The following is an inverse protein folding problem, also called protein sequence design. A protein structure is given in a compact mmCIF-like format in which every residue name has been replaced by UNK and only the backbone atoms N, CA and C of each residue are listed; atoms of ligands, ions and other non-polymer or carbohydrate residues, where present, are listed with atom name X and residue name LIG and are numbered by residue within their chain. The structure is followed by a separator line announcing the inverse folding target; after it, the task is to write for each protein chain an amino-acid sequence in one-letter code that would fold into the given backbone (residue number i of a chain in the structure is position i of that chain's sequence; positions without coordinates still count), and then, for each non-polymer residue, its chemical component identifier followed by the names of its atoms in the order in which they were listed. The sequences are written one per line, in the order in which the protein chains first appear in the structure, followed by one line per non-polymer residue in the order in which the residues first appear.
data_IF_745540892396
#
_entry.id   IF_745540892396
#
_cell.length_a   1.000
_cell.length_b   1.000
_cell.length_c   1.000
_cell.angle_alpha   90.00
_cell.angle_beta   90.00
_cell.angle_gamma   90.00
#
_symmetry.space_group_name_H-M   'P 1'
#
loop_
_entity.id
_entity.type
_entity.pdbx_description
1 polymer ?
#
# COMPACT_ATOMS: atom_id res chain seq x y z
N UNK A 1 -1.69 31.86 -5.30
CA UNK A 1 -2.50 31.06 -5.33
C UNK A 1 -3.44 30.12 -5.57
N UNK A 2 -2.97 28.75 -6.00
CA UNK A 2 -3.83 28.09 -6.40
C UNK A 2 -4.62 27.24 -5.14
N UNK A 3 -5.98 26.12 -5.51
CA UNK A 3 -6.75 25.56 -4.33
C UNK A 3 -5.64 24.82 -3.39
N UNK A 4 -5.01 24.25 -3.60
CA UNK A 4 -4.05 23.55 -3.45
C UNK A 4 -2.71 24.52 -2.01
N UNK A 5 -2.38 24.98 -2.87
CA UNK A 5 -1.68 25.85 -2.45
C UNK A 5 -2.31 26.52 -0.88
N UNK A 6 -3.36 27.25 -1.23
CA UNK A 6 -3.93 27.39 -0.02
C UNK A 6 -4.10 26.22 0.86
N UNK A 7 -4.55 25.35 0.80
CA UNK A 7 -4.88 24.06 1.37
C UNK A 7 -4.02 23.41 2.60
N UNK A 8 -1.90 23.21 1.58
CA UNK A 8 -1.11 22.70 2.33
C UNK A 8 -0.54 23.66 3.05
N UNK A 9 -0.95 25.11 3.49
CA UNK A 9 -0.65 25.92 4.56
C UNK A 9 -1.64 26.09 5.70
N UNK A 10 -2.72 25.72 5.42
CA UNK A 10 -4.06 25.48 6.86
C UNK A 10 -3.85 23.99 7.23
N UNK A 11 -4.48 22.86 6.33
CA UNK A 11 -4.06 21.28 6.53
C UNK A 11 -3.18 20.54 6.80
N UNK A 12 -2.89 19.57 7.43
CA UNK A 12 -1.68 18.58 7.28
C UNK A 12 -2.23 18.02 5.74
N UNK A 13 -1.16 17.28 5.66
CA UNK A 13 -0.63 17.01 3.53
C UNK A 13 0.40 15.51 3.83
N UNK A 14 -0.02 14.85 2.79
CA UNK A 14 0.73 13.47 2.15
C UNK A 14 1.06 13.59 0.95
N UNK A 15 1.88 12.86 0.82
CA UNK A 15 2.43 13.17 -0.86
C UNK A 15 2.57 11.53 -1.31
N UNK A 16 1.95 11.21 -2.38
CA UNK A 16 2.25 9.83 -2.77
C UNK A 16 2.69 9.80 -3.75
N UNK A 17 3.73 9.13 -4.47
CA UNK A 17 4.36 9.54 -5.65
C UNK A 17 4.34 7.77 -6.34
N UNK A 18 4.11 7.57 -7.42
CA UNK A 18 4.75 6.55 -8.76
C UNK A 18 5.32 7.02 -10.40
N UNK A 19 6.34 5.61 -10.33
CA UNK A 19 6.71 6.17 -11.76
C UNK A 19 5.51 5.66 -13.04
N UNK A 20 6.11 6.67 -13.49
CA UNK A 20 5.56 6.43 -15.04
C UNK A 20 6.38 6.38 -16.20
N UNK A 21 5.85 4.88 -17.05
CA UNK A 21 6.55 4.36 -17.67
C UNK A 21 5.82 4.74 -19.01
N UNK A 22 5.91 5.44 -20.17
CA UNK A 22 5.10 5.89 -21.48
C UNK A 22 6.05 5.28 -22.70
N UNK A 23 5.47 4.23 -23.69
CA UNK A 23 6.20 4.34 -24.65
C UNK A 23 5.57 4.79 -25.88
N UNK A 24 6.07 6.01 -26.09
CA UNK A 24 5.98 6.76 -27.15
C UNK A 24 5.95 6.40 -28.34
N UNK A 25 4.79 5.78 -28.97
CA UNK A 25 5.10 5.37 -30.67
C UNK A 25 4.66 6.46 -31.27
N UNK A 26 5.55 6.74 -32.62
CA UNK A 26 5.56 7.59 -33.40
C UNK A 26 4.70 6.44 -34.42
N UNK A 27 3.92 7.22 -35.26
CA UNK A 27 2.65 7.04 -36.69
C UNK A 27 3.98 6.10 -38.15
N UNK A 28 5.02 7.07 -38.08
CA UNK A 28 5.88 7.04 -39.07
C UNK A 28 7.49 7.43 -38.31
N UNK A 29 7.86 5.98 -38.35
CA UNK A 29 9.39 6.00 -38.35
C UNK A 29 10.23 7.31 -39.00
N UNK A 30 11.18 8.12 -38.26
CA UNK A 30 11.82 8.70 -39.19
C UNK A 30 13.79 8.49 -38.74
N UNK A 31 14.44 9.57 -39.26
CA UNK A 31 15.63 9.25 -38.60
C UNK A 31 15.87 9.66 -37.11
N UNK A 32 14.55 10.92 -37.13
CA UNK A 32 14.97 12.44 -36.14
C UNK A 32 13.36 11.61 -35.47
N UNK A 33 12.68 10.56 -35.64
CA UNK A 33 11.39 10.59 -35.45
C UNK A 33 10.83 8.86 -34.77
N UNK A 34 12.09 8.50 -33.74
CA UNK A 34 11.70 6.90 -33.64
C UNK A 34 10.73 7.31 -32.01
N UNK A 35 9.78 5.61 -32.30
CA UNK A 35 9.48 4.93 -31.33
C UNK A 35 10.74 5.55 -29.82
N UNK A 36 10.27 5.83 -29.05
CA UNK A 36 10.95 5.52 -27.49
C UNK A 36 9.90 5.60 -26.12
N UNK A 37 11.00 4.61 -25.46
CA UNK A 37 10.37 4.91 -24.04
C UNK A 37 10.77 6.09 -23.15
N UNK A 38 9.97 6.74 -22.28
CA UNK A 38 10.22 8.13 -21.42
C UNK A 38 9.57 7.79 -19.90
N UNK A 39 10.22 6.97 -19.32
CA UNK A 39 10.17 7.13 -17.75
C UNK A 39 10.11 8.63 -16.84
N UNK A 40 9.41 9.04 -16.09
CA UNK A 40 9.25 10.07 -15.46
C UNK A 40 8.53 9.26 -13.89
N UNK A 41 7.83 10.92 -13.46
CA UNK A 41 7.03 10.62 -12.11
C UNK A 41 5.86 11.66 -12.00
N UNK A 42 4.37 10.41 -11.55
CA UNK A 42 3.68 11.60 -10.87
C UNK A 42 3.51 11.29 -9.00
N UNK A 43 2.80 12.68 -9.25
CA UNK A 43 2.68 12.87 -7.78
C UNK A 43 0.99 13.18 -7.42
N UNK A 44 0.63 12.75 -6.47
CA UNK A 44 -0.79 13.45 -5.72
C UNK A 44 -0.66 13.99 -4.41
N UNK A 45 -0.94 15.13 -4.03
CA UNK A 45 -1.10 15.67 -2.91
C UNK A 45 -2.49 15.42 -2.09
N UNK A 46 -2.31 14.58 -0.64
CA UNK A 46 -3.54 14.58 -0.03
C UNK A 46 -3.45 15.39 1.03
N UNK A 47 -4.63 16.44 0.76
CA UNK A 47 -4.68 17.08 2.13
C UNK A 47 -5.94 16.03 3.00
N UNK A 48 -4.97 16.33 4.28
CA UNK A 48 -5.68 15.27 5.28
C UNK A 48 -7.15 16.92 6.30
N UNK A 49 -8.00 15.79 6.74
CA UNK A 49 -9.20 16.24 7.65
C UNK A 49 -8.08 17.43 8.33
N UNK A 50 -8.60 18.68 8.95
CA UNK A 50 -8.02 19.44 9.76
C UNK A 50 -8.14 19.40 11.34
N UNK A 51 -8.65 18.11 11.28
CA UNK A 51 -9.05 17.38 12.99
C UNK A 51 -7.49 16.75 13.07
N UNK A 52 -6.40 16.14 11.85
CA UNK A 52 -5.53 15.37 11.80
C UNK A 52 -4.04 16.32 12.35
N UNK A 53 -4.23 17.51 12.54
CA UNK A 53 -3.61 18.82 12.67
C UNK A 53 -2.69 18.17 13.65
N UNK A 54 -1.00 18.15 13.58
CA UNK A 54 0.07 17.74 14.26
C UNK A 54 -0.02 19.08 15.41
N UNK A 55 0.43 19.13 16.63
CA UNK A 55 1.29 20.18 17.16
C UNK A 55 2.02 20.78 17.31
N UNK A 56 1.91 21.99 17.13
CA UNK A 56 2.96 22.96 16.68
C UNK A 56 4.53 22.46 17.20
N UNK A 57 5.76 22.18 16.46
CA UNK A 57 7.07 21.70 17.05
C UNK A 57 6.95 20.55 17.63
N UNK A 58 5.81 19.46 16.59
CA UNK A 58 6.11 18.10 16.18
C UNK A 58 6.97 17.64 15.68
N UNK A 59 7.78 18.69 14.00
CA UNK A 59 8.82 18.24 13.80
C UNK A 59 10.05 18.44 14.74
N UNK A 60 10.34 19.33 15.13
CA UNK A 60 11.51 19.25 16.56
C UNK A 60 11.17 18.34 17.84
N UNK A 61 10.24 17.55 17.81
CA UNK A 61 10.14 16.71 18.57
C UNK A 61 10.31 15.58 17.93
N UNK A 62 10.28 15.30 17.25
CA UNK A 62 10.67 14.27 16.43
C UNK A 62 12.15 13.77 16.49
N UNK A 63 12.75 15.01 16.08
CA UNK A 63 14.39 15.94 15.80
C UNK A 63 14.89 15.26 17.40
N UNK A 64 14.20 15.59 18.51
CA UNK A 64 14.91 15.42 19.60
C UNK A 64 14.88 13.81 19.81
N UNK A 65 13.44 13.69 20.08
CA UNK A 65 12.94 12.16 20.12
C UNK A 65 13.84 11.11 19.59
N UNK A 66 14.02 11.40 18.02
CA UNK A 66 15.39 10.38 17.58
C UNK A 66 16.39 10.51 17.94
N UNK A 67 17.31 11.87 18.43
CA UNK A 67 18.61 11.96 18.82
C UNK A 67 18.93 11.04 20.44
N UNK A 68 17.48 11.02 20.92
CA UNK A 68 17.44 10.46 23.00
C UNK A 68 17.78 8.80 21.95
N UNK A 69 16.39 8.38 21.38
CA UNK A 69 16.03 7.19 21.30
C UNK A 69 16.94 5.94 20.35
N UNK A 70 17.72 6.53 19.35
CA UNK A 70 18.32 6.47 18.20
C UNK A 70 19.38 4.75 18.66
N UNK A 71 19.72 5.30 20.18
CA UNK A 71 20.34 3.85 20.54
C UNK A 71 19.65 2.47 20.85
N UNK A 72 18.75 2.87 21.28
CA UNK A 72 17.66 1.93 21.94
C UNK A 72 17.13 0.60 21.07
N UNK A 73 17.40 -0.89 21.76
CA UNK A 73 17.28 -1.75 21.18
C UNK A 73 15.64 -2.14 21.10
N UNK A 74 15.88 -2.60 20.09
CA UNK A 74 14.62 -3.13 19.35
C UNK A 74 13.83 -4.36 19.59
N UNK A 75 13.10 -4.70 20.61
CA UNK A 75 12.71 -6.05 21.29
C UNK A 75 12.16 -6.94 20.22
N UNK A 76 12.45 -7.76 19.08
CA UNK A 76 11.33 -8.23 17.81
C UNK A 76 10.53 -8.87 18.62
N UNK A 77 10.14 -9.97 19.61
CA UNK A 77 9.45 -10.40 20.22
C UNK A 77 8.18 -9.77 20.25
N UNK A 78 8.05 -8.29 20.49
CA UNK A 78 6.66 -7.76 21.05
C UNK A 78 6.26 -7.24 19.55
N UNK A 79 7.15 -7.46 18.58
CA UNK A 79 6.08 -7.39 16.87
C UNK A 79 5.90 -9.00 16.32
N UNK A 80 6.54 -9.99 17.19
CA UNK A 80 6.38 -11.16 16.24
C UNK A 80 4.92 -11.81 17.02
N UNK A 81 4.90 -11.67 18.22
CA UNK A 81 3.51 -11.84 19.64
C UNK A 81 2.45 -10.88 19.71
N UNK A 82 2.75 -9.81 19.36
CA UNK A 82 1.95 -8.56 19.65
C UNK A 82 2.47 -8.22 21.01
N UNK A 83 0.97 -7.46 21.97
CA UNK A 83 0.28 -7.07 23.00
C UNK A 83 -0.65 -7.44 23.08
N UNK A 84 -1.09 -8.78 23.27
CA UNK A 84 -2.46 -9.13 24.13
C UNK A 84 -3.76 -8.72 24.96
N UNK A 85 -2.68 -7.56 24.93
CA UNK A 85 -3.80 -5.72 25.59
C UNK A 85 -4.31 -5.22 24.65
N UNK A 86 -3.38 -4.97 23.58
CA UNK A 86 -3.72 -4.25 22.46
C UNK A 86 -4.92 -4.69 21.34
N UNK A 87 -5.65 -5.72 21.68
CA UNK A 87 -6.82 -5.71 20.70
C UNK A 87 -8.25 -4.85 20.97
N UNK A 88 -7.88 -3.39 20.88
CA UNK A 88 -9.03 -3.04 20.66
C UNK A 88 -8.75 -2.74 19.06
N UNK A 89 -10.10 -3.40 18.61
CA UNK A 89 -10.20 -3.34 16.78
C UNK A 89 -10.43 -1.69 16.38
N UNK A 90 -9.46 -1.33 15.84
CA UNK A 90 -9.77 -0.01 15.30
C UNK A 90 -10.56 0.10 14.18
N UNK A 91 -11.56 0.55 14.74
CA UNK A 91 -12.96 0.56 13.44
C UNK A 91 -12.46 2.12 12.68
N UNK A 92 -12.29 1.78 11.77
CA UNK A 92 -12.02 3.12 10.41
C UNK A 92 -13.47 3.86 10.79
N UNK A 93 -13.51 5.26 11.13
CA UNK A 93 -14.87 5.85 11.03
C UNK A 93 -15.14 6.37 9.82
N UNK A 94 -16.66 6.09 9.46
CA UNK A 94 -17.36 7.10 7.98
C UNK A 94 -17.67 8.60 8.75
N UNK A 95 -17.90 9.30 8.06
CA UNK A 95 -18.21 10.66 7.73
C UNK A 95 -17.61 11.42 6.78
N UNK A 96 -18.02 12.82 6.19
CA UNK A 96 -17.35 13.56 5.07
C UNK A 96 -16.52 14.17 5.77
N UNK A 97 -16.28 14.02 6.93
CA UNK A 97 -15.00 15.28 8.00
C UNK A 97 -13.82 14.03 7.52
N UNK A 98 -14.09 12.64 7.48
CA UNK A 98 -12.95 12.03 7.20
C UNK A 98 -12.45 11.89 5.64
N UNK A 99 -13.49 12.49 4.91
CA UNK A 99 -12.59 12.50 3.59
C UNK A 99 -11.67 13.63 3.50
N UNK A 100 -10.05 12.75 2.55
CA UNK A 100 -9.60 13.29 2.12
C UNK A 100 -9.12 13.90 0.55
N UNK A 101 -8.77 15.51 0.86
CA UNK A 101 -8.98 15.73 -0.64
C UNK A 101 -7.72 15.44 -1.48
N UNK A 102 -8.16 15.44 -2.80
CA UNK A 102 -7.18 14.91 -3.97
C UNK A 102 -6.64 16.01 -4.75
N UNK A 103 -5.11 16.42 -5.16
CA UNK A 103 -4.60 17.33 -5.92
C UNK A 103 -3.47 16.63 -6.55
N UNK A 104 -3.86 16.19 -7.96
CA UNK A 104 -3.05 15.62 -8.90
C UNK A 104 -2.13 16.48 -9.64
N UNK A 105 -0.49 16.43 -9.24
CA UNK A 105 0.31 17.27 -9.87
C UNK A 105 0.65 16.70 -11.01
N UNK A 106 1.02 17.68 -11.61
CA UNK A 106 1.49 17.58 -13.49
C UNK A 106 3.00 16.55 -13.32
N UNK A 107 2.36 15.42 -14.53
CA UNK A 107 3.65 14.70 -14.37
C UNK A 107 4.27 15.02 -14.90
N UNK A 108 6.12 14.66 -13.74
CA UNK A 108 6.94 15.18 -14.08
C UNK A 108 8.30 14.11 -15.10
N UNK A 109 8.62 14.54 -15.84
CA UNK A 109 9.91 14.21 -17.03
C UNK A 109 10.96 13.33 -15.93
N UNK A 110 11.00 13.62 -14.88
CA UNK A 110 12.54 13.41 -13.70
C UNK A 110 12.11 12.06 -13.25
N UNK A 111 13.12 11.04 -13.77
CA UNK A 111 12.80 9.61 -13.08
C UNK A 111 13.61 10.15 -11.74
N UNK A 112 12.95 8.54 -11.09
CA UNK A 112 13.36 8.27 -9.53
C UNK A 112 14.89 7.27 -9.50
N UNK A 113 15.52 7.65 -10.30
CA UNK A 113 16.21 5.91 -10.46
C UNK A 113 17.60 6.04 -9.60
N UNK A 114 17.68 6.94 -9.22
CA UNK A 114 19.26 7.11 -8.43
C UNK A 114 18.54 8.24 -7.04
N UNK A 115 19.67 8.66 -6.26
CA UNK A 115 19.65 9.62 -5.20
C UNK A 115 19.07 10.91 -5.63
N UNK A 116 20.32 11.44 -6.30
CA UNK A 116 20.39 12.46 -7.24
C UNK A 116 18.42 12.58 -7.75
N UNK A 117 18.13 11.92 -8.46
CA UNK A 117 16.88 11.46 -9.54
C UNK A 117 15.80 11.94 -8.75
N UNK A 118 15.31 11.17 -7.13
CA UNK A 118 14.82 11.38 -6.06
C UNK A 118 14.57 12.52 -5.68
N UNK A 119 15.86 13.28 -5.35
CA UNK A 119 15.72 14.56 -4.76
C UNK A 119 15.60 15.65 -5.76
N UNK A 120 15.61 15.08 -7.38
CA UNK A 120 15.43 16.09 -8.01
C UNK A 120 13.41 15.76 -8.50
N UNK A 121 12.65 15.07 -7.91
CA UNK A 121 11.63 14.25 -8.15
C UNK A 121 10.98 15.60 -7.24
N UNK A 122 11.54 15.42 -5.95
CA UNK A 122 11.18 15.83 -4.37
C UNK A 122 10.97 18.00 -5.13
N UNK A 123 12.23 18.05 -5.52
CA UNK A 123 12.27 19.66 -5.91
C UNK A 123 11.33 19.82 -7.00
N UNK A 124 10.86 19.05 -7.30
CA UNK A 124 9.81 19.17 -8.71
C UNK A 124 8.54 19.22 -8.12
N UNK A 125 8.12 18.38 -7.18
CA UNK A 125 6.85 18.53 -6.07
C UNK A 125 6.67 19.88 -5.58
N UNK A 126 7.89 20.18 -4.81
CA UNK A 126 8.09 21.66 -4.17
C UNK A 126 8.25 22.72 -4.93
N UNK A 127 8.14 22.51 -6.29
CA UNK A 127 8.48 24.02 -7.04
C UNK A 127 7.10 24.16 -7.41
N UNK A 128 6.30 22.76 -8.21
CA UNK A 128 4.58 23.01 -8.20
C UNK A 128 3.72 23.23 -6.90
N UNK A 129 4.36 23.31 -6.25
CA UNK A 129 3.95 23.53 -4.54
C UNK A 129 3.82 24.97 -4.30
N UNK A 130 5.07 25.70 -4.85
CA UNK A 130 5.41 26.97 -4.50
C UNK A 130 6.39 26.73 -3.06
N UNK A 131 6.54 25.69 -3.15
CA UNK A 131 7.77 25.53 -1.36
C UNK A 131 9.41 25.73 -1.64
N UNK A 132 9.37 26.62 -2.48
CA UNK A 132 10.99 26.71 -3.22
C UNK A 132 11.54 28.20 -2.84
N UNK A 133 10.43 28.84 -2.10
CA UNK A 133 11.03 30.19 -1.70
C UNK A 133 11.97 29.92 -0.14
N UNK A 134 13.12 30.62 0.22
CA UNK A 134 13.76 30.52 0.99
C UNK A 134 13.04 30.30 2.49
N UNK A 135 12.00 30.91 2.91
CA UNK A 135 11.08 30.94 3.90
C UNK A 135 9.73 29.96 3.75
N UNK A 136 9.93 29.39 2.81
CA UNK A 136 9.05 28.56 2.57
C UNK A 136 9.82 26.94 3.03
N UNK A 137 11.15 26.94 2.74
CA UNK A 137 12.57 26.12 3.33
C UNK A 137 12.35 26.51 4.58
N UNK A 138 12.39 27.08 5.15
CA UNK A 138 12.76 27.30 6.56
C UNK A 138 11.49 27.06 7.53
N UNK A 139 10.33 27.25 6.51
CA UNK A 139 8.85 26.90 7.38
C UNK A 139 8.97 25.21 6.91
N UNK A 140 9.50 24.96 6.26
CA UNK A 140 8.95 23.60 5.67
C UNK A 140 10.26 22.70 6.75
N UNK A 141 11.32 22.57 6.76
CA UNK A 141 12.35 22.81 7.82
C UNK A 141 11.70 22.37 9.18
N UNK A 142 10.99 23.67 9.65
CA UNK A 142 11.48 23.85 11.15
C UNK A 142 9.29 23.04 11.91
N UNK A 143 8.48 23.55 10.63
CA UNK A 143 7.16 23.04 11.18
C UNK A 143 6.35 21.94 10.48
N UNK A 144 7.10 21.66 9.60
CA UNK A 144 5.70 20.76 8.57
C UNK A 144 6.63 19.76 9.05
N UNK A 145 5.95 17.68 9.06
CA UNK A 145 5.67 16.67 8.68
C UNK A 145 5.20 15.91 7.72
N UNK A 146 5.84 15.90 6.85
CA UNK A 146 4.82 15.26 5.45
C UNK A 146 5.18 13.94 5.36
N UNK A 147 4.23 12.89 5.69
CA UNK A 147 4.50 11.74 4.92
C UNK A 147 4.47 11.68 3.67
N UNK A 148 6.08 10.59 2.95
CA UNK A 148 6.11 10.67 1.63
C UNK A 148 5.73 8.91 1.71
N UNK A 149 4.77 8.84 0.77
CA UNK A 149 4.15 7.27 0.16
C UNK A 149 4.46 6.78 -1.01
N UNK A 150 4.85 5.66 -0.95
CA UNK A 150 5.58 4.83 -2.12
C UNK A 150 6.20 3.03 -1.94
N UNK A 151 6.46 2.84 -3.06
CA UNK A 151 7.12 1.93 -3.31
C UNK A 151 8.49 1.48 -2.41
N UNK A 152 8.81 -0.41 -2.18
CA UNK A 152 9.85 -0.06 -1.51
C UNK A 152 11.05 0.36 -1.88
N UNK A 153 11.34 0.30 -3.17
CA UNK A 153 12.63 0.75 -3.92
C UNK A 153 12.60 2.87 -3.76
N UNK A 154 11.75 3.02 -3.55
CA UNK A 154 11.23 4.61 -3.56
C UNK A 154 11.73 4.55 -1.86
N UNK A 155 10.93 4.33 -0.86
CA UNK A 155 11.13 4.17 0.53
C UNK A 155 12.69 3.93 1.05
N UNK A 156 13.31 3.04 -0.14
CA UNK A 156 14.67 2.64 0.43
C UNK A 156 15.56 4.01 0.37
N UNK A 157 15.70 4.58 -0.71
CA UNK A 157 16.44 5.69 -1.82
C UNK A 157 16.05 6.95 -0.90
N UNK A 158 14.97 7.39 -0.14
CA UNK A 158 14.19 8.09 0.78
C UNK A 158 14.79 8.55 1.76
N UNK A 159 15.33 6.92 2.36
CA UNK A 159 16.10 6.49 3.79
C UNK A 159 17.56 6.44 3.09
N UNK A 160 17.60 5.93 2.43
CA UNK A 160 19.39 6.43 1.98
C UNK A 160 19.63 7.96 1.51
N UNK A 161 19.10 8.83 1.52
CA UNK A 161 19.08 10.08 1.49
C UNK A 161 19.37 10.55 2.76
N UNK A 162 18.42 10.21 3.63
CA UNK A 162 18.76 10.77 5.22
C UNK A 162 20.00 10.39 5.53
N UNK A 163 20.20 8.55 5.36
CA UNK A 163 21.90 8.84 5.83
C UNK A 163 22.04 9.47 5.08
N UNK A 164 22.63 9.60 3.92
CA UNK A 164 23.99 10.70 3.15
C UNK A 164 23.81 11.87 3.66
N UNK A 165 22.38 12.43 3.66
CA UNK A 165 22.60 13.85 4.65
C UNK A 165 22.43 14.33 5.68
N UNK A 166 22.98 13.28 6.21
CA UNK A 166 22.45 13.36 7.92
C UNK A 166 23.45 14.51 8.63
N UNK A 167 24.32 14.69 7.92
CA UNK A 167 25.43 15.75 8.72
C UNK A 167 25.31 17.16 8.18
N UNK A 168 24.14 17.06 6.62
CA UNK A 168 24.16 18.38 6.11
C UNK A 168 23.55 19.61 7.42
N UNK A 169 24.13 21.08 7.41
CA UNK A 169 24.11 21.68 8.37
C UNK A 169 22.69 22.35 8.32
N UNK A 170 21.68 22.29 8.11
CA UNK A 170 20.38 22.63 8.17
C UNK A 170 19.30 21.63 7.68
N UNK A 171 18.23 21.64 8.35
CA UNK A 171 16.90 20.87 8.83
C UNK A 171 16.35 20.37 7.51
N UNK A 172 16.65 21.74 6.49
CA UNK A 172 15.82 21.17 5.15
C UNK A 172 16.33 20.15 4.70
N UNK A 173 17.65 20.78 4.50
CA UNK A 173 18.86 19.69 3.48
C UNK A 173 18.99 18.23 4.28
N UNK A 174 18.90 17.89 5.42
CA UNK A 174 18.85 16.84 6.16
C UNK A 174 17.25 15.66 5.83
N UNK A 175 16.72 16.59 5.29
CA UNK A 175 15.00 16.13 4.97
C UNK A 175 14.54 15.51 6.45
N UNK A 176 14.54 16.45 7.09
CA UNK A 176 14.09 16.07 8.74
C UNK A 176 12.38 16.27 8.57
N UNK A 177 11.83 16.86 7.72
CA UNK A 177 10.60 17.12 7.22
C UNK A 177 9.97 16.09 6.75
N UNK A 178 10.54 15.20 6.61
CA UNK A 178 10.03 14.03 5.88
C UNK A 178 9.39 12.82 6.71
N UNK A 179 8.55 12.19 6.41
CA UNK A 179 8.55 10.53 6.70
C UNK A 179 8.43 9.73 5.54
N UNK A 180 9.42 8.28 5.21
CA UNK A 180 9.07 7.82 4.39
C UNK A 180 8.30 6.68 5.30
N UNK A 181 7.06 6.62 4.38
CA UNK A 181 5.67 5.30 4.52
C UNK A 181 5.73 4.34 3.66
N UNK A 182 6.24 2.88 3.47
CA UNK A 182 5.61 2.33 2.81
C UNK A 182 4.14 1.61 2.50
N UNK A 183 3.96 2.35 0.69
CA UNK A 183 2.53 2.14 0.65
C UNK A 183 1.67 0.52 1.14
N UNK A 184 0.98 0.88 1.51
CA UNK A 184 -0.05 -0.61 2.26
C UNK A 184 -0.30 -1.42 1.31
N UNK A 185 -0.68 -0.63 -0.20
CA UNK A 185 -0.95 -1.90 -1.30
C UNK A 185 0.25 -2.69 -1.76
N UNK A 186 1.54 -1.95 -1.91
CA UNK A 186 3.08 -2.55 -1.89
C UNK A 186 3.21 -3.90 -0.49
N UNK A 187 2.80 -3.59 0.51
CA UNK A 187 2.66 -4.51 1.65
C UNK A 187 2.18 -5.18 1.51
N UNK A 188 0.63 -5.37 1.17
CA UNK A 188 0.35 -6.20 1.17
C UNK A 188 0.36 -7.15 -0.31
N UNK A 189 0.88 -6.49 -1.46
CA UNK A 189 1.75 -7.53 -1.90
C UNK A 189 3.41 -8.18 -1.57
N UNK A 190 3.83 -7.47 -0.78
CA UNK A 190 4.87 -8.34 -0.56
C UNK A 190 4.35 -9.09 0.60
N UNK A 191 3.85 -9.44 0.71
CA UNK A 191 3.11 -10.42 2.10
C UNK A 191 2.45 -11.28 0.83
N UNK A 192 1.44 -11.11 0.01
CA UNK A 192 1.21 -12.35 -0.61
C UNK A 192 2.09 -13.11 -1.57
N UNK A 193 3.10 -12.48 -1.99
CA UNK A 193 4.30 -13.09 -2.31
C UNK A 193 5.34 -13.69 -1.44
N UNK A 194 5.56 -13.59 -0.03
CA UNK A 194 6.03 -14.10 1.21
C UNK A 194 5.15 -15.75 0.94
N UNK A 195 4.03 -15.17 1.04
CA UNK A 195 2.55 -16.21 0.99
C UNK A 195 3.26 -17.58 0.20
N UNK A 196 3.18 -16.92 -0.85
CA UNK A 196 3.14 -17.75 -2.46
C UNK A 196 4.63 -18.52 -2.26
N UNK A 197 5.53 -17.85 -2.00
CA UNK A 197 6.98 -18.00 -1.46
C UNK A 197 7.08 -20.04 -0.96
N UNK A 198 6.46 -19.05 0.39
CA UNK A 198 6.80 -20.31 1.62
C UNK A 198 5.88 -21.43 1.08
N UNK A 199 4.78 -21.34 0.84
CA UNK A 199 3.43 -22.15 0.31
C UNK A 199 3.10 -22.90 -0.72
N UNK A 200 4.14 -22.50 -1.84
CA UNK A 200 3.72 -22.64 -3.36
C UNK A 200 3.78 -24.32 -3.34
N UNK A 201 5.05 -25.08 -2.46
CA UNK A 201 4.78 -26.38 -2.50
C UNK A 201 4.99 -26.90 -3.68
N UNK A 202 4.06 -28.39 -4.15
CA UNK A 202 3.89 -29.26 -5.45
C UNK A 202 2.85 -29.68 -5.23
N UNK A 203 2.13 -29.84 -6.77
CA UNK A 203 0.93 -30.68 -6.84
C UNK A 203 0.75 -31.71 -6.33
N UNK A 204 1.99 -32.60 -5.85
CA UNK A 204 0.86 -33.55 -4.98
C UNK A 204 1.09 -33.67 -3.09
N UNK A 205 1.65 -32.46 -2.71
CA UNK A 205 1.97 -31.99 -1.87
C UNK A 205 0.48 -31.51 -1.38
N UNK A 206 -0.16 -31.99 -0.10
CA UNK A 206 -1.21 -31.44 -0.01
C UNK A 206 -1.35 -30.19 0.93
N UNK A 207 -2.06 -29.59 0.54
CA UNK A 207 -2.45 -27.76 1.40
C UNK A 207 -1.11 -27.48 0.58
N UNK A 208 -0.61 -27.25 0.13
CA UNK A 208 -0.17 -26.31 -1.13
C UNK A 208 -0.84 -26.01 -1.59
N UNK A 209 0.07 -24.01 -1.83
CA UNK A 209 -1.02 -23.58 -3.09
C UNK A 209 -0.68 -23.95 -4.38
N UNK A 210 0.69 -24.96 -4.83
CA UNK A 210 0.69 -25.49 -6.19
C UNK A 210 -0.61 -26.61 -6.55
N UNK A 211 -0.96 -27.14 -5.78
CA UNK A 211 -2.14 -28.07 -5.68
C UNK A 211 -3.36 -27.51 -5.81
N UNK A 212 -3.62 -26.40 -4.90
CA UNK A 212 -4.64 -25.96 -5.18
C UNK A 212 -4.63 -24.41 -6.24
N UNK A 213 -4.01 -24.10 -6.87
CA UNK A 213 -3.83 -23.88 -8.19
C UNK A 213 -4.39 -24.89 -9.69
N UNK A 214 -4.19 -26.25 -9.34
CA UNK A 214 -4.16 -27.24 -9.92
C UNK A 214 -5.76 -27.48 -10.18
N UNK A 215 -5.99 -27.60 -9.12
CA UNK A 215 -7.49 -27.58 -8.73
C UNK A 215 -8.40 -27.14 -9.27
N UNK A 216 -8.22 -25.42 -9.29
CA UNK A 216 -8.93 -24.65 -9.78
C UNK A 216 -8.64 -24.20 -10.95
N UNK A 217 -7.66 -24.90 -11.65
CA UNK A 217 -6.94 -24.35 -13.34
C UNK A 217 -6.33 -22.76 -13.03
N UNK A 218 -5.99 -22.75 -12.41
CA UNK A 218 -5.33 -21.65 -12.14
C UNK A 218 -4.47 -21.31 -12.73
N UNK A 219 -3.45 -20.59 -14.01
CA UNK A 219 -2.37 -20.32 -14.87
C UNK A 219 -1.74 -19.01 -14.45
N UNK A 220 -0.25 -19.47 -14.84
CA UNK A 220 0.76 -18.35 -14.60
C UNK A 220 0.74 -18.12 -13.23
N UNK A 221 0.70 -18.79 -12.36
CA UNK A 221 1.10 -19.10 -10.73
C UNK A 221 2.05 -19.50 -10.21
N UNK A 222 2.53 -20.38 -11.13
CA UNK A 222 3.72 -21.14 -10.39
C UNK A 222 5.34 -20.14 -10.77
N UNK A 223 5.70 -19.58 -11.76
CA UNK A 223 6.72 -18.81 -11.05
C UNK A 223 5.79 -17.18 -11.09
N UNK A 224 6.93 -16.93 -9.70
CA UNK A 224 6.75 -15.40 -9.34
C UNK A 224 7.26 -14.30 -10.20
N UNK A 225 5.91 -13.05 -10.77
CA UNK A 225 6.02 -11.97 -11.56
C UNK A 225 6.22 -10.45 -10.72
N UNK A 226 7.21 -9.36 -10.63
CA UNK A 226 6.18 -8.67 -10.27
C UNK A 226 5.85 -7.46 -11.47
N UNK A 227 5.56 -8.31 -12.89
CA UNK A 227 5.48 -7.85 -13.72
C UNK A 227 4.09 -8.03 -14.39
N UNK A 228 3.51 -7.56 -15.08
CA UNK A 228 1.58 -8.07 -15.78
C UNK A 228 0.65 -8.43 -14.37
N UNK A 229 -0.01 -9.64 -14.69
CA UNK A 229 -1.40 -9.97 -14.05
C UNK A 229 -1.01 -10.90 -12.89
N UNK A 230 0.16 -11.13 -12.70
CA UNK A 230 0.54 -12.23 -11.57
C UNK A 230 0.18 -11.83 -10.25
N UNK A 231 0.44 -10.72 -9.99
CA UNK A 231 -0.45 -10.20 -8.43
C UNK A 231 -1.60 -10.00 -8.61
N UNK A 232 -2.61 -9.57 -9.72
CA UNK A 232 -4.11 -9.94 -9.23
C UNK A 232 -4.50 -11.37 -9.14
N UNK A 233 -3.78 -12.20 -10.10
CA UNK A 233 -4.30 -13.48 -10.51
C UNK A 233 -3.53 -14.45 -8.90
N UNK A 234 -2.87 -13.70 -8.26
CA UNK A 234 -2.20 -14.67 -7.00
C UNK A 234 -3.14 -14.01 -6.15
N UNK A 235 -3.83 -12.44 -5.57
CA UNK A 235 -4.71 -11.94 -5.36
C UNK A 235 -5.96 -12.21 -5.24
N UNK A 236 -6.47 -13.35 -6.33
CA UNK A 236 -8.29 -13.52 -6.46
C UNK A 236 -7.76 -15.09 -6.11
N UNK A 237 -6.69 -15.52 -6.35
CA UNK A 237 -6.45 -17.13 -6.12
C UNK A 237 -6.46 -17.19 -4.54
N UNK A 238 -5.50 -16.39 -3.40
CA UNK A 238 -5.42 -16.49 -2.37
C UNK A 238 -6.56 -16.20 -1.70
N UNK A 239 -7.51 -15.26 -2.30
CA UNK A 239 -8.88 -14.82 -1.88
C UNK A 239 -10.10 -16.33 -1.79
N UNK A 240 -10.09 -16.61 -2.93
CA UNK A 240 -10.57 -17.81 -3.21
C UNK A 240 -10.55 -18.92 -2.08
N UNK A 241 -9.26 -19.31 -2.28
CA UNK A 241 -8.67 -20.54 -1.60
C UNK A 241 -8.76 -20.17 -0.21
N UNK A 242 -8.19 -19.02 0.70
CA UNK A 242 -9.12 -18.50 2.19
C UNK A 242 -10.66 -18.79 2.27
N UNK A 243 -11.49 -18.34 1.22
CA UNK A 243 -12.28 -18.32 1.76
C UNK A 243 -12.70 -19.75 1.48
N UNK A 244 -13.07 -20.61 0.87
CA UNK A 244 -13.40 -21.89 1.05
C UNK A 244 -12.63 -22.48 1.87
N UNK A 245 -11.33 -22.41 2.46
CA UNK A 245 -11.06 -22.82 3.59
C UNK A 245 -12.03 -22.28 5.07
N UNK A 246 -12.41 -21.34 4.70
CA UNK A 246 -12.84 -20.67 6.41
C UNK A 246 -14.50 -21.11 6.62
N UNK A 247 -14.54 -21.05 5.19
CA UNK A 247 -16.17 -21.98 4.93
C UNK A 247 -15.70 -23.24 5.53
N UNK A 248 -14.94 -23.87 5.33
CA UNK A 248 -14.95 -25.13 5.57
C UNK A 248 -14.47 -25.60 7.18
N UNK A 249 -13.41 -24.56 7.34
CA UNK A 249 -13.07 -24.62 9.32
C UNK A 249 -14.72 -24.36 9.81
N UNK A 250 -15.40 -23.76 9.42
CA UNK A 250 -16.47 -22.94 10.00
C UNK A 250 -17.73 -24.13 10.08
N UNK A 251 -17.84 -24.85 8.83
CA UNK A 251 -18.87 -26.38 9.00
C UNK A 251 -18.19 -27.34 9.81
N UNK A 252 -16.85 -27.61 10.03
CA UNK A 252 -16.69 -28.73 10.58
C UNK A 252 -16.49 -28.13 12.14
N UNK A 253 -16.38 -27.09 12.56
CA UNK A 253 -16.38 -26.60 14.11
C UNK A 253 -17.16 -26.73 14.96
N UNK A 254 -18.56 -25.98 13.63
CA UNK A 254 -19.54 -25.82 14.12
C UNK A 254 -20.12 -27.27 14.25
N UNK A 255 -20.13 -27.83 13.54
CA UNK A 255 -20.68 -29.66 13.23
C UNK A 255 -21.73 -29.28 12.48
N UNK A 256 -21.79 -28.51 11.45
CA UNK A 256 -23.08 -28.18 10.94
C UNK A 256 -22.61 -28.96 9.43
N UNK A 257 -23.73 -28.75 8.58
CA UNK A 257 -24.02 -29.52 7.51
C UNK A 257 -23.85 -28.15 6.14
N UNK A 258 -24.61 -27.16 6.93
CA UNK A 258 -24.45 -25.91 6.08
C UNK A 258 -24.28 -24.50 6.79
N UNK A 259 -23.70 -23.64 6.45
CA UNK A 259 -23.12 -22.29 6.94
C UNK A 259 -24.50 -21.47 7.64
N UNK A 260 -25.13 -21.61 6.76
CA UNK A 260 -26.67 -21.32 7.06
C UNK A 260 -26.99 -21.40 8.66
N UNK A 261 -26.79 -22.58 8.87
CA UNK A 261 -27.02 -23.41 10.16
C UNK A 261 -26.29 -22.50 11.74
N UNK A 262 -25.09 -21.73 11.28
CA UNK A 262 -24.85 -21.38 12.38
C UNK A 262 -25.57 -20.17 13.02
N UNK A 263 -26.70 -19.62 12.05
CA UNK A 263 -27.15 -18.38 12.15
C UNK A 263 -28.26 -18.61 13.38
N UNK A 264 -28.69 -20.39 13.59
CA UNK A 264 -29.12 -20.32 14.81
C UNK A 264 -28.41 -20.40 16.46
N UNK A 265 -27.12 -20.26 16.20
CA UNK A 265 -26.44 -20.06 17.24
C UNK A 265 -26.26 -19.01 17.89
N UNK A 266 -26.12 -18.30 19.41
CA UNK A 266 -26.00 -17.77 20.20
C UNK A 266 -24.78 -17.23 19.66
N UNK A 267 -24.38 -15.48 19.74
CA UNK A 267 -23.87 -14.84 19.55
C UNK A 267 -22.20 -15.04 20.29
N UNK A 268 -22.57 -15.58 21.84
CA UNK A 268 -21.60 -16.56 22.50
C UNK A 268 -21.10 -17.60 22.72
N UNK A 269 -22.49 -18.20 22.19
CA UNK A 269 -21.81 -19.76 20.68
C UNK A 269 -20.68 -19.29 19.94
N UNK A 270 -20.94 -18.51 19.16
CA UNK A 270 -20.54 -18.36 17.42
C UNK A 270 -18.86 -17.72 17.81
N UNK A 271 -18.91 -17.13 19.64
CA UNK A 271 -17.61 -16.40 19.86
C UNK A 271 -16.74 -17.42 20.14
N UNK A 272 -17.49 -18.70 21.12
CA UNK A 272 -16.57 -20.15 21.50
C UNK A 272 -16.22 -21.02 20.64
N UNK A 273 -16.81 -20.97 19.27
CA UNK A 273 -16.55 -21.67 17.91
C UNK A 273 -15.42 -21.17 17.26
N UNK A 274 -15.41 -19.47 17.39
CA UNK A 274 -14.13 -18.64 17.02
C UNK A 274 -13.09 -19.21 17.70
N UNK A 275 -12.97 -19.36 19.10
CA UNK A 275 -11.99 -19.88 19.34
C UNK A 275 -11.40 -20.99 19.27
N UNK A 276 -12.35 -21.83 19.11
CA UNK A 276 -12.19 -23.42 19.11
C UNK A 276 -11.09 -23.67 17.77
N UNK A 277 -11.85 -22.55 16.59
CA UNK A 277 -10.95 -22.33 14.86
C UNK A 277 -9.66 -22.16 15.02
N UNK A 278 -9.59 -21.10 16.07
CA UNK A 278 -8.10 -20.59 16.27
C UNK A 278 -7.01 -21.54 16.96
N UNK A 279 -7.91 -21.96 17.61
CA UNK A 279 -7.01 -23.36 18.37
C UNK A 279 -6.93 -24.35 17.50
N UNK A 280 -8.16 -25.28 16.61
CA UNK A 280 -7.50 -26.27 16.04
C UNK A 280 -7.00 -26.02 14.49
N UNK A 281 -6.44 -24.99 14.16
CA UNK A 281 -6.77 -24.39 12.81
C UNK A 281 -6.04 -23.51 12.00
N UNK A 282 -5.84 -22.42 13.36
CA UNK A 282 -5.06 -21.32 13.11
C UNK A 282 -3.86 -21.14 14.06
N UNK A 283 -3.33 -22.11 14.81
CA UNK A 283 -2.37 -22.08 15.91
C UNK A 283 -1.03 -22.98 15.93
N UNK A 284 -0.35 -22.60 16.21
CA UNK A 284 1.20 -23.55 16.16
C UNK A 284 0.88 -24.86 16.97
N UNK A 285 0.54 -24.76 18.25
CA UNK A 285 -0.31 -25.93 18.79
C UNK A 285 -0.95 -27.28 17.91
N UNK A 286 -1.87 -26.72 16.78
CA UNK A 286 -2.60 -27.22 15.56
C UNK A 286 -1.67 -27.94 14.49
N UNK A 287 -0.92 -27.19 13.95
CA UNK A 287 0.07 -28.03 13.27
C UNK A 287 1.14 -28.96 13.98
N UNK A 288 1.69 -28.76 15.34
CA UNK A 288 2.13 -29.56 16.28
C UNK A 288 1.38 -31.33 16.34
N UNK A 289 0.23 -30.47 16.81
CA UNK A 289 -0.33 -32.18 16.93
C UNK A 289 -0.40 -32.78 16.03
N UNK A 290 -1.08 -32.04 14.35
CA UNK A 290 -1.27 -33.31 13.40
C UNK A 290 0.10 -33.81 12.75
N UNK A 291 1.22 -32.99 13.27
CA UNK A 291 2.97 -33.19 12.99
C UNK A 291 3.02 -34.48 13.97
N UNK A 292 2.59 -34.34 14.92
CA UNK A 292 2.87 -35.47 15.99
C UNK A 292 1.67 -37.06 15.87
N UNK A 293 0.36 -36.89 14.46
CA UNK A 293 -0.02 -37.75 14.68
C UNK A 293 0.37 -39.10 13.53
N UNK A 294 0.83 -40.21 13.55
CA UNK A 294 0.80 -41.26 12.55
C UNK A 294 0.31 -40.89 10.91
N UNK A 295 1.08 -41.47 10.03
CA UNK A 295 0.45 -40.66 8.61
C UNK A 295 -1.13 -41.41 8.27
N UNK A 296 -1.16 -42.39 9.03
CA UNK A 296 -2.48 -43.50 8.76
C UNK A 296 -3.90 -42.20 9.61
N UNK A 297 -3.60 -41.55 10.42
CA UNK A 297 -4.37 -40.76 11.70
C UNK A 297 -4.19 -39.25 10.40
N UNK A 298 -3.53 -39.27 10.48
CA UNK A 298 -3.46 -37.97 9.32
C UNK A 298 -4.99 -36.92 9.13
N UNK A 299 -5.68 -36.74 9.52
CA UNK A 299 -7.21 -35.93 8.58
C UNK A 299 -6.38 -34.35 8.02
N UNK A 300 -6.35 -35.01 6.72
CA UNK A 300 -5.68 -34.19 5.80
C UNK A 300 -6.57 -33.21 5.63
N UNK A 301 -7.99 -32.72 6.14
CA UNK A 301 -8.14 -32.26 6.04
C UNK A 301 -8.14 -30.52 6.79
N UNK A 302 -7.56 -30.92 8.43
CA UNK A 302 -7.20 -30.42 9.52
C UNK A 302 -5.42 -30.30 8.96
N UNK A 303 -4.81 -30.84 8.10
CA UNK A 303 -3.65 -30.27 7.51
C UNK A 303 -3.54 -29.30 7.06
N UNK A 304 -5.00 -29.10 5.93
CA UNK A 304 -5.05 -28.20 5.00
C UNK A 304 -5.20 -27.24 5.55
N UNK A 305 -5.86 -26.88 6.85
CA UNK A 305 -6.51 -25.82 7.37
C UNK A 305 -5.17 -25.08 7.83
N UNK A 306 -4.48 -25.52 8.51
CA UNK A 306 -3.44 -25.34 9.75
C UNK A 306 -2.24 -24.36 9.13
N UNK A 307 -2.31 -23.11 9.45
CA UNK A 307 -1.49 -21.88 8.85
C UNK A 307 -0.11 -21.81 9.82
N UNK A 308 1.17 -21.89 9.61
CA UNK A 308 2.25 -21.86 10.64
C UNK A 308 2.57 -20.54 10.21
N UNK A 309 3.05 -19.68 11.41
CA UNK A 309 3.82 -18.51 11.28
C UNK A 309 5.24 -19.02 11.33
N UNK A 310 5.44 -18.58 10.04
CA UNK A 310 6.74 -17.82 9.89
C UNK A 310 6.97 -16.84 9.12
N UNK A 311 8.04 -15.99 9.46
CA UNK A 311 8.68 -14.82 9.23
C UNK A 311 9.85 -14.78 7.91
N UNK A 312 9.71 -14.24 6.48
CA UNK A 312 10.99 -13.16 5.86
C UNK A 312 10.54 -12.32 5.01
N UNK A 313 11.19 -11.19 5.47
CA UNK A 313 11.04 -9.95 4.59
C UNK A 313 9.71 -8.80 4.77
N UNK A 314 8.80 -8.70 6.57
CA UNK A 314 8.19 -8.01 6.67
C UNK A 314 8.57 -6.64 6.64
N UNK A 315 8.18 -5.63 6.87
CA UNK A 315 8.86 -4.23 6.90
C UNK A 315 9.20 -4.07 8.46
N UNK A 316 9.85 -4.47 8.92
CA UNK A 316 10.30 -4.63 10.61
C UNK A 316 11.23 -3.32 10.54
N UNK A 317 11.24 -2.59 9.85
CA UNK A 317 11.73 -0.43 10.21
C UNK A 317 10.62 0.10 10.45
N UNK A 318 9.35 0.19 9.47
CA UNK A 318 8.18 0.77 10.16
C UNK A 318 7.60 0.78 11.17
N UNK A 319 7.67 -1.15 11.92
CA UNK A 319 7.28 -1.27 12.96
C UNK A 319 7.89 -0.53 14.28
N UNK A 320 9.63 -0.63 13.96
CA UNK A 320 10.36 -0.30 15.00
C UNK A 320 10.22 0.98 14.92
N UNK A 321 9.58 1.75 13.95
CA UNK A 321 9.29 2.96 14.20
C UNK A 321 8.28 3.36 14.93
N UNK A 322 7.51 3.04 14.39
CA UNK A 322 6.20 2.92 15.56
C UNK A 322 6.13 2.79 16.91
N UNK A 323 7.01 1.32 17.02
CA UNK A 323 7.36 1.55 18.35
C UNK A 323 8.05 2.07 19.15
N UNK A 324 9.82 2.61 18.31
CA UNK A 324 10.20 3.21 19.24
C UNK A 324 10.87 4.67 18.56
N UNK A 325 10.82 5.01 17.72
CA UNK A 325 11.76 6.49 16.57
C UNK A 325 10.28 7.41 16.81
N UNK A 326 9.23 7.05 17.04
CA UNK A 326 8.58 8.40 16.91
C UNK A 326 7.82 8.43 18.03
N UNK A 327 7.44 9.97 18.54
CA UNK A 327 6.34 10.36 19.34
C UNK A 327 5.07 9.78 19.42
N UNK A 328 4.37 9.72 20.79
CA UNK A 328 3.05 9.07 20.73
C UNK A 328 1.99 9.55 19.81
N UNK A 329 2.00 11.20 19.43
CA UNK A 329 1.24 11.85 18.90
C UNK A 329 1.67 11.70 17.42
N UNK A 330 2.89 11.46 16.93
CA UNK A 330 3.32 11.36 15.47
C UNK A 330 2.50 9.75 15.30
N UNK A 331 3.20 9.56 16.18
CA UNK A 331 2.79 7.51 16.22
C UNK A 331 1.57 7.30 15.36
N UNK A 332 0.31 7.81 15.96
CA UNK A 332 -0.75 8.07 16.34
C UNK A 332 -1.41 8.40 15.27
N UNK A 333 -0.88 9.58 14.97
CA UNK A 333 -1.29 10.21 13.45
C UNK A 333 -0.84 8.97 12.02
N UNK A 334 0.84 8.34 12.03
CA UNK A 334 0.82 7.88 11.05
C UNK A 334 -0.21 6.60 11.25
N UNK A 335 0.03 6.14 11.99
CA UNK A 335 -1.07 4.76 12.06
C UNK A 335 -2.45 5.13 11.57
N UNK A 336 -2.91 5.95 12.06
CA UNK A 336 -4.56 6.60 11.67
C UNK A 336 -4.72 6.90 10.36
N UNK A 337 -4.08 8.08 9.98
CA UNK A 337 -3.85 9.15 8.38
C UNK A 337 -3.09 8.87 7.81
N UNK A 338 -1.95 8.37 7.67
CA UNK A 338 -1.36 8.13 6.53
C UNK A 338 -0.85 6.65 5.69
N UNK A 339 -1.87 5.81 6.23
CA UNK A 339 -1.53 4.78 5.42
C UNK A 339 -2.81 4.42 4.24
N UNK A 340 -4.54 4.86 5.05
CA UNK A 340 -5.71 4.45 4.19
C UNK A 340 -6.00 6.10 3.78
N UNK A 341 -6.71 5.94 3.05
CA UNK A 341 -7.60 7.51 3.18
C UNK A 341 -9.21 7.53 2.37
N UNK A 342 -9.95 8.22 2.33
CA UNK A 342 -11.41 7.84 1.65
C UNK A 342 -12.10 9.33 1.12
N UNK A 343 -12.16 9.14 -0.26
CA UNK A 343 -12.10 10.47 -1.21
C UNK A 343 -13.31 11.00 -0.58
N UNK A 344 -14.64 9.85 -0.09
CA UNK A 344 -16.02 10.63 0.13
C UNK A 344 -16.28 10.40 1.61
N UNK A 345 -15.62 9.64 2.70
CA UNK A 345 -15.90 9.64 4.18
C UNK A 345 -16.99 8.69 3.90
N UNK A 346 -17.48 7.74 3.01
CA UNK A 346 -17.65 6.33 3.06
C UNK A 346 -16.85 5.32 4.44
N UNK A 347 -17.99 4.80 4.90
CA UNK A 347 -17.10 3.18 5.87
C UNK A 347 -16.14 2.51 5.08
N UNK A 348 -17.06 2.06 3.35
CA UNK A 348 -16.67 1.24 2.37
C UNK A 348 -15.60 1.67 1.75
N UNK A 349 -15.25 3.19 1.66
CA UNK A 349 -14.71 3.97 0.71
C UNK A 349 -13.06 4.41 1.69
N UNK A 350 -12.47 3.85 1.91
CA UNK A 350 -11.41 3.51 2.72
C UNK A 350 -10.00 2.57 1.84
N UNK A 351 -9.18 3.28 1.24
CA UNK A 351 -8.26 2.82 1.13
C UNK A 351 -6.85 2.95 1.27
N UNK A 352 -6.02 2.18 0.53
CA UNK A 352 -4.70 2.56 0.52
C UNK A 352 -4.23 3.85 -0.19
N UNK A 353 -3.09 4.50 0.03
CA UNK A 353 -2.84 5.79 -0.31
C UNK A 353 -2.51 5.65 -1.81
N UNK A 354 -1.69 4.81 -2.01
CA UNK A 354 -0.27 4.10 -3.34
C UNK A 354 -1.99 3.20 -3.82
N UNK A 355 -2.92 2.56 -3.74
CA UNK A 355 -3.72 2.35 -4.48
C UNK A 355 -4.33 3.84 -5.52
N UNK A 356 -4.55 4.56 -4.55
CA UNK A 356 -5.29 6.05 -4.84
C UNK A 356 -4.31 6.60 -5.81
N UNK A 357 -2.97 6.36 -5.99
CA UNK A 357 -1.75 7.06 -6.57
C UNK A 357 -2.03 6.23 -7.89
N UNK A 358 -2.34 4.88 -7.69
CA UNK A 358 -2.08 4.03 -9.09
C UNK A 358 -3.58 4.17 -10.02
N UNK A 359 -4.72 4.41 -8.91
CA UNK A 359 -5.80 4.74 -9.61
C UNK A 359 -6.03 6.28 -10.35
N UNK A 360 -5.38 7.01 -9.75
CA UNK A 360 -4.99 8.82 -10.21
C UNK A 360 -4.23 8.15 -11.54
N UNK A 361 -3.01 7.67 -11.86
CA UNK A 361 -1.79 7.85 -12.67
C UNK A 361 -2.20 6.45 -13.93
N UNK A 362 -3.48 5.52 -13.81
CA UNK A 362 -4.01 4.51 -14.54
C UNK A 362 -4.41 4.87 -15.78
N UNK A 363 -5.08 6.53 -15.70
CA UNK A 363 -5.67 6.97 -17.31
C UNK A 363 -4.06 7.72 -17.96
N UNK A 364 -3.37 7.80 -17.36
CA UNK A 364 -1.94 8.22 -17.61
C UNK A 364 -0.46 7.02 -18.12
N UNK A 365 -0.88 6.02 -17.19
CA UNK A 365 -0.13 4.99 -17.41
C UNK A 365 -1.16 4.33 -19.02
N UNK A 366 -0.31 3.52 -19.90
CA UNK A 366 -0.64 3.01 -20.82
C UNK A 366 -1.15 1.28 -20.18
N UNK A 367 -1.75 1.75 -19.04
CA UNK A 367 -3.26 0.29 -18.84
C UNK A 367 -4.17 0.52 -19.16
N UNK A 368 -5.06 -0.34 -20.05
CA UNK A 368 -6.71 -0.65 -20.51
C UNK A 368 -7.63 0.25 -19.73
N UNK A 369 -8.48 0.56 -19.90
CA UNK A 369 -9.68 1.35 -18.94
C UNK A 369 -10.31 0.03 -18.09
N UNK A 370 -10.16 0.45 -17.03
CA UNK A 370 -10.91 -0.68 -15.63
C UNK A 370 -12.08 -0.02 -15.98
N UNK A 371 -13.00 -0.64 -16.76
CA UNK A 371 -14.61 0.05 -17.17
C UNK A 371 -15.04 -0.92 -15.79
N UNK A 372 -16.13 0.11 -15.10
CA UNK A 372 -16.27 0.29 -13.48
C UNK A 372 -17.09 -1.25 -12.95
N UNK A 373 -16.70 -2.74 -13.20
CA UNK A 373 -17.53 -3.64 -13.18
C UNK A 373 -16.40 -5.02 -13.15
N UNK A 374 -15.15 -4.55 -12.94
CA UNK A 374 -14.44 -5.95 -13.48
C UNK A 374 -13.45 -5.92 -11.76
N UNK A 375 -14.19 -6.14 -11.56
CA UNK A 375 -13.26 -6.85 -10.06
C UNK A 375 -13.25 -8.55 -10.24
N UNK A 376 -13.63 -8.95 -11.20
CA UNK A 376 -13.32 -10.28 -12.07
C UNK A 376 -13.11 -10.44 -12.93
N UNK A 377 -11.39 -11.24 -13.48
CA UNK A 377 -10.95 -11.38 -14.83
C UNK A 377 -10.67 -10.90 -15.83
N UNK A 378 -9.27 -10.90 -16.14
CA UNK A 378 -8.22 -10.93 -17.11
C UNK A 378 -7.71 -9.27 -17.89
N UNK A 379 -6.20 -9.11 -17.45
CA UNK A 379 -5.59 -8.67 -17.71
C UNK A 379 -5.33 -8.05 -19.44
N UNK A 380 -5.08 -6.45 -19.55
CA UNK A 380 -3.81 -6.22 -20.56
C UNK A 380 -3.16 -5.44 -20.45
N UNK A 381 -1.28 -5.21 -20.59
CA UNK A 381 -0.87 -4.03 -20.69
C UNK A 381 -0.83 -4.14 -22.36
N UNK A 382 -2.22 -3.26 -22.53
CA UNK A 382 -1.51 -3.14 -23.98
C UNK A 382 -1.29 -1.62 -24.03
N UNK A 383 -0.14 -1.99 -24.63
CA UNK A 383 0.51 0.01 -25.65
C UNK A 383 -0.32 0.25 -26.15
N UNK A 384 -1.92 1.10 -25.49
CA UNK A 384 -2.41 2.23 -26.45
C UNK A 384 -1.18 2.92 -26.61
N UNK A 385 -1.02 3.34 -28.11
CA UNK A 385 -0.54 4.86 -28.28
C UNK A 385 -1.03 5.56 -28.38
N UNK A 386 -1.35 6.55 -27.43
CA UNK A 386 -1.42 7.82 -27.48
C UNK A 386 -0.64 8.44 -28.37
N UNK A 387 -1.80 9.15 -29.26
CA UNK A 387 -1.38 9.31 -30.50
C UNK A 387 -0.18 10.14 -30.63
N UNK A 388 -0.05 10.99 -32.00
CA UNK A 388 1.70 11.40 -32.00
C UNK A 388 1.67 12.78 -30.80
N UNK A 389 0.73 13.46 -30.60
CA UNK A 389 0.56 14.99 -29.96
C UNK A 389 0.82 14.46 -28.43
N UNK A 390 0.97 13.11 -28.10
CA UNK A 390 1.14 12.65 -26.24
C UNK A 390 2.55 12.73 -25.48
N UNK A 391 3.11 14.16 -25.61
CA UNK A 391 4.13 13.77 -24.98
C UNK A 391 4.31 14.48 -23.60
N UNK A 392 5.25 14.21 -23.19
CA UNK A 392 5.25 14.23 -21.19
C UNK A 392 5.00 15.76 -20.96
N UNK A 393 5.12 17.23 -21.81
CA UNK A 393 4.40 18.28 -21.13
C UNK A 393 2.64 18.28 -21.23
N UNK A 394 2.26 17.36 -22.69
CA UNK A 394 0.92 16.93 -22.79
C UNK A 394 0.26 16.31 -21.48
N UNK A 395 1.32 15.11 -21.04
CA UNK A 395 0.18 14.46 -19.85
C UNK A 395 0.52 15.01 -18.78
N UNK A 396 1.86 15.95 -18.62
CA UNK A 396 1.59 16.86 -17.30
C UNK A 396 0.63 18.04 -17.18
N UNK A 397 0.29 18.52 -18.63
CA UNK A 397 -0.95 19.35 -18.24
C UNK A 397 -2.22 18.73 -18.09
N UNK A 398 -2.38 17.39 -18.54
CA UNK A 398 -3.66 16.62 -18.38
C UNK A 398 -3.77 16.16 -16.80
N UNK A 399 -2.85 15.52 -16.12
CA UNK A 399 -2.51 14.93 -14.76
C UNK A 399 -3.57 15.56 -14.44
N UNK A 400 -3.34 16.92 -13.85
CA UNK A 400 -4.06 17.48 -12.55
C UNK A 400 -5.85 17.65 -13.15
N UNK A 401 -5.88 17.80 -14.55
CA UNK A 401 -7.54 17.98 -15.26
C UNK A 401 -8.45 16.02 -14.58
N UNK A 402 -7.49 15.19 -14.89
CA UNK A 402 -8.41 13.80 -14.36
C UNK A 402 -9.59 13.60 -13.92
N UNK A 403 -9.23 14.25 -12.75
CA UNK A 403 -10.76 14.02 -11.74
C UNK A 403 -11.97 14.58 -12.06
N UNK A 404 -11.83 16.06 -13.04
CA UNK A 404 -13.08 16.39 -14.07
C UNK A 404 -13.25 15.67 -15.43
N UNK A 405 -12.21 15.08 -16.06
CA UNK A 405 -12.27 14.43 -16.92
C UNK A 405 -13.25 13.17 -16.73
N UNK A 406 -12.91 12.29 -15.45
CA UNK A 406 -14.01 11.36 -14.99
C UNK A 406 -15.36 12.06 -14.83
N UNK A 407 -15.40 12.85 -14.15
CA UNK A 407 -16.61 13.47 -13.85
C UNK A 407 -17.69 13.42 -14.94
N UNK A 408 -16.82 14.29 -16.05
CA UNK A 408 -17.55 14.24 -17.45
C UNK A 408 -17.86 13.34 -18.24
N UNK A 409 -17.44 12.08 -17.99
CA UNK A 409 -17.20 10.93 -18.60
C UNK A 409 -18.57 10.02 -18.00
N UNK A 410 -18.62 10.38 -16.82
CA UNK A 410 -19.44 9.74 -15.62
C UNK A 410 -20.83 10.46 -16.10
N UNK A 411 -20.64 11.69 -16.50
CA UNK A 411 -22.25 11.88 -17.12
C UNK A 411 -22.73 11.87 -18.04
N UNK A 412 -21.46 11.63 -19.11
CA UNK A 412 -21.70 11.20 -20.50
C UNK A 412 -22.29 9.97 -20.95
N UNK A 413 -21.96 9.03 -20.20
CA UNK A 413 -22.48 7.46 -20.18
C UNK A 413 -23.71 7.40 -18.73
N UNK A 414 -24.29 8.03 -18.60
CA UNK A 414 -25.83 8.27 -18.37
C UNK A 414 -26.71 8.91 -19.37
#
# INVERSE_FOLDING_TARGET
MTTVQKRIHKSPWNVSHGNINVALRVFSQRLNNQSHFVSGCAYTIWILPDRTALPPGMNRLLQAYRAENCLVVFEYDLVLYGNEAADDLWQLQGGPENATEQFILETSTKEEASYEGTLSCMADVFKQLLLNAVDEQMTTAIQRVIAWIGDQLTIERLRGLWKYRHEDHNSFDRLDYMIPIFGWFHLVMAFANSIHKQYLGNSAAIGSLRQAFDVLKRKGLITQSTKGPFWHHLDEALHHISEAHFRASWLDVGNVENLADLKSKSPQELRDLAATLIQKHASREAVNAVEAMSPQDRDEVALKTSFPPYSSDFPVAEIRRLHREWPEDLRNYIREFCWLMSRDGGIESWLPFDIGQEQNICDIKVLLPISFLCFLTASQVNYRSMGPGATMDYMGKVSPAIPALRKVQRHMEK
#
